data_IF_693155939798
#
_entry.id   IF_693155939798
#
_cell.length_a   1.000
_cell.length_b   1.000
_cell.length_c   1.000
_cell.angle_alpha   90.00
_cell.angle_beta   90.00
_cell.angle_gamma   90.00
#
_symmetry.space_group_name_H-M   'P 1'
#
loop_
_entity.id
_entity.type
_entity.pdbx_description
1 polymer ?
#
# COMPACT_ATOMS: atom_id res chain seq x y z
N UNK A 1 8.90 -7.00 -7.30
CA UNK A 1 9.70 -5.70 -6.96
C UNK A 1 10.97 -6.13 -6.62
N UNK A 2 11.85 -6.77 -5.52
CA UNK A 2 12.99 -7.21 -5.13
C UNK A 2 13.71 -8.14 -6.80
N UNK A 3 12.71 -8.96 -7.20
CA UNK A 3 13.28 -9.71 -8.36
C UNK A 3 14.40 -9.44 -9.21
N UNK A 4 13.93 -8.15 -9.79
CA UNK A 4 14.69 -7.24 -10.66
C UNK A 4 15.20 -5.88 -10.37
N UNK A 5 15.60 -5.63 -8.67
CA UNK A 5 16.64 -4.69 -8.69
C UNK A 5 15.95 -4.07 -7.83
N UNK A 6 14.65 -3.70 -7.81
CA UNK A 6 13.69 -2.71 -6.90
C UNK A 6 13.52 -2.76 -5.34
N UNK A 7 14.12 -1.94 -5.14
CA UNK A 7 13.93 -1.98 -3.09
C UNK A 7 12.73 -2.22 -2.94
N UNK A 8 11.81 -3.45 -2.10
CA UNK A 8 10.80 -3.38 -1.97
C UNK A 8 10.31 -2.61 -0.91
N UNK A 9 11.41 -1.70 -0.21
CA UNK A 9 10.65 -0.93 0.78
C UNK A 9 10.01 0.04 0.41
N UNK A 10 10.34 0.38 -1.28
CA UNK A 10 9.90 1.62 -1.41
C UNK A 10 8.07 1.48 -1.93
N UNK A 11 8.05 0.12 -1.66
CA UNK A 11 5.98 0.05 -2.29
C UNK A 11 5.15 0.94 -1.06
N UNK A 12 5.81 0.30 0.38
CA UNK A 12 5.07 1.09 1.34
C UNK A 12 5.00 2.30 1.40
N UNK A 13 6.61 2.86 1.70
CA UNK A 13 6.55 4.44 1.60
C UNK A 13 5.73 5.25 0.22
N UNK A 14 5.96 4.07 -0.75
CA UNK A 14 5.03 4.99 -1.86
C UNK A 14 3.36 5.05 -1.37
N UNK A 15 2.77 3.53 -1.25
CA UNK A 15 1.35 3.70 -0.15
C UNK A 15 1.26 4.55 0.97
N UNK A 16 1.96 5.22 1.83
CA UNK A 16 2.13 6.30 2.63
C UNK A 16 1.54 7.08 2.23
N UNK A 17 2.45 8.02 1.25
CA UNK A 17 2.20 8.96 0.35
C UNK A 17 1.37 9.29 -0.11
N UNK A 18 0.67 8.44 -0.98
CA UNK A 18 -0.85 8.40 -1.62
C UNK A 18 -1.93 8.37 -0.72
N UNK A 19 -1.79 7.55 0.55
CA UNK A 19 -2.88 7.46 1.50
C UNK A 19 -3.03 8.59 1.86
N UNK A 20 -1.50 9.52 2.59
CA UNK A 20 -1.41 11.09 2.84
C UNK A 20 -2.14 12.60 2.06
N UNK A 21 -2.22 11.70 0.54
CA UNK A 21 -2.68 13.08 -0.47
C UNK A 21 -3.91 12.69 -0.67
N UNK A 22 -4.65 11.60 -0.57
CA UNK A 22 -5.89 11.56 -0.63
C UNK A 22 -7.22 11.79 0.09
N UNK A 23 -7.19 13.23 -0.50
CA UNK A 23 -7.89 13.95 -0.09
C UNK A 23 -9.89 13.56 -0.06
N UNK A 24 -10.01 12.20 -0.75
CA UNK A 24 -11.01 11.57 -0.89
C UNK A 24 -11.54 10.71 0.47
N UNK A 25 -12.50 10.95 1.25
CA UNK A 25 -12.90 9.83 2.14
C UNK A 25 -12.62 8.18 1.58
N UNK A 26 -11.92 7.12 1.44
CA UNK A 26 -11.72 6.03 0.64
C UNK A 26 -12.92 5.23 1.18
N UNK A 27 -13.98 4.96 0.38
CA UNK A 27 -15.37 3.63 0.68
C UNK A 27 -14.58 2.85 1.44
N UNK A 28 -15.34 1.86 2.10
CA UNK A 28 -15.16 0.73 3.12
C UNK A 28 -14.64 -0.09 2.43
N UNK A 29 -13.59 -1.14 3.01
CA UNK A 29 -12.63 -2.02 1.88
C UNK A 29 -13.65 -2.91 1.38
N UNK A 30 -14.83 -3.60 2.39
CA UNK A 30 -15.86 -4.05 1.76
C UNK A 30 -16.79 -3.64 0.48
N UNK A 31 -16.60 -2.61 0.25
CA UNK A 31 -17.55 -2.36 -0.77
C UNK A 31 -16.10 -1.37 -1.99
N UNK A 32 -15.14 -1.94 -1.75
CA UNK A 32 -13.74 -1.67 -2.61
C UNK A 32 -13.40 -3.30 -3.09
N UNK A 33 -13.41 -3.12 -4.67
CA UNK A 33 -12.64 -4.54 -5.47
C UNK A 33 -11.14 -4.44 -4.66
N UNK A 34 -10.85 -3.58 -4.12
CA UNK A 34 -9.10 -3.33 -3.56
C UNK A 34 -9.30 -3.46 -2.79
N UNK A 35 -7.65 -3.78 -1.77
CA UNK A 35 -7.68 -3.28 -0.29
C UNK A 35 -7.32 -1.92 -0.31
N UNK A 36 -7.57 -1.55 1.41
CA UNK A 36 -7.25 -0.15 2.02
C UNK A 36 -5.73 -0.13 1.90
N UNK A 37 -5.62 1.84 2.14
CA UNK A 37 -4.10 1.58 1.96
C UNK A 37 -2.91 1.62 3.00
N UNK A 38 -3.81 0.83 4.45
CA UNK A 38 -3.23 0.50 5.23
C UNK A 38 -3.34 -1.06 5.36
N UNK A 39 -4.44 -1.64 5.26
CA UNK A 39 -4.14 -2.91 4.72
C UNK A 39 -3.06 -3.58 4.37
N UNK A 40 -3.29 -2.90 3.01
CA UNK A 40 -2.07 -2.88 2.22
C UNK A 40 -0.65 -3.16 2.51
N UNK A 41 -0.41 -2.00 3.10
CA UNK A 41 0.81 -1.48 4.03
C UNK A 41 1.10 -2.56 4.46
N UNK A 42 0.64 -2.70 5.91
CA UNK A 42 0.71 -3.84 6.63
C UNK A 42 0.96 -5.35 5.51
N UNK A 43 0.41 -5.71 4.60
CA UNK A 43 0.97 -7.01 3.64
C UNK A 43 2.00 -6.51 3.24
N UNK A 44 2.41 -5.71 2.75
CA UNK A 44 3.79 -5.01 2.02
C UNK A 44 5.39 -5.59 3.39
N UNK A 45 4.65 -4.87 3.70
CA UNK A 45 5.65 -5.24 5.69
C UNK A 45 6.05 -6.51 6.02
N UNK A 46 4.20 -7.17 5.91
CA UNK A 46 4.50 -8.80 6.42
C UNK A 46 5.59 -10.13 4.88
N UNK A 47 5.51 -9.34 4.24
CA UNK A 47 5.82 -10.25 3.07
C UNK A 47 7.21 -9.75 2.56
N UNK A 48 8.03 -8.47 3.24
CA UNK A 48 9.47 -8.11 3.29
C UNK A 48 10.41 -9.55 3.26
N UNK A 49 11.27 -9.59 2.73
CA UNK A 49 12.09 -10.34 2.83
C UNK A 49 13.16 -9.84 4.16
#
# INVERSE_FOLDING_TARGET
MAMVGYNPQEAPKFRERMSANSERETPPEFMSTHPSHDTRIDDLNANMP
#
